data_IF_330369867062
#
_entry.id   IF_330369867062
#
_cell.length_a   1.000
_cell.length_b   1.000
_cell.length_c   1.000
_cell.angle_alpha   90.00
_cell.angle_beta   90.00
_cell.angle_gamma   90.00
#
_symmetry.space_group_name_H-M   'P 1'
#
loop_
_entity.id
_entity.type
_entity.pdbx_description
1 polymer ?
#
# COMPACT_ATOMS: atom_id res chain seq x y z
N UNK A 1 29.03 -5.44 16.24
CA UNK A 1 27.93 -3.74 16.79
C UNK A 1 26.94 -3.79 15.42
N UNK A 2 26.03 -3.56 16.05
CA UNK A 2 24.81 -2.87 14.77
C UNK A 2 25.35 -1.33 14.84
N UNK A 3 25.30 -1.08 13.42
CA UNK A 3 25.73 0.64 12.67
C UNK A 3 24.57 1.43 12.82
N UNK A 4 24.77 2.32 14.20
CA UNK A 4 23.57 3.24 14.22
C UNK A 4 23.27 4.01 12.93
N UNK A 5 24.24 4.13 11.46
CA UNK A 5 24.20 4.67 10.53
C UNK A 5 23.35 3.79 9.45
N UNK A 6 23.27 2.47 9.86
CA UNK A 6 22.24 1.44 8.85
C UNK A 6 20.34 2.05 9.48
N UNK A 7 20.29 2.05 10.67
CA UNK A 7 19.09 2.70 11.64
C UNK A 7 18.73 4.06 10.90
N UNK A 8 19.12 4.99 10.52
CA UNK A 8 18.68 6.04 9.99
C UNK A 8 18.78 6.23 8.14
N UNK A 9 19.52 5.25 7.55
CA UNK A 9 19.28 4.78 6.16
C UNK A 9 17.77 3.96 6.32
N UNK A 10 17.55 3.10 7.07
CA UNK A 10 16.08 2.36 7.15
C UNK A 10 14.87 3.55 7.63
N UNK A 11 15.12 4.14 8.53
CA UNK A 11 13.95 4.96 8.89
C UNK A 11 13.97 6.06 7.36
N UNK A 12 14.71 6.21 7.05
CA UNK A 12 14.72 6.99 5.26
C UNK A 12 13.44 6.19 4.41
N UNK A 13 14.13 5.03 4.61
CA UNK A 13 14.10 4.27 3.52
C UNK A 13 12.42 3.56 4.07
N UNK A 14 12.25 3.60 5.05
CA UNK A 14 10.81 2.90 5.94
C UNK A 14 9.77 4.68 5.52
N UNK A 15 10.36 5.53 5.66
CA UNK A 15 9.54 6.81 5.54
C UNK A 15 9.03 7.11 4.49
N UNK A 16 9.90 7.05 3.22
CA UNK A 16 9.54 6.60 1.94
C UNK A 16 8.56 5.56 1.79
N UNK A 17 9.34 4.52 2.32
CA UNK A 17 7.84 3.65 1.96
C UNK A 17 6.41 3.83 2.03
N UNK A 18 6.33 4.64 3.36
CA UNK A 18 4.87 5.00 4.09
C UNK A 18 4.40 6.03 2.93
N UNK A 19 5.00 7.06 2.27
CA UNK A 19 4.77 7.71 1.72
C UNK A 19 4.09 7.41 0.57
N UNK A 20 4.65 6.82 0.04
CA UNK A 20 4.89 6.01 -1.27
C UNK A 20 3.19 5.17 -1.38
N UNK A 21 2.77 4.25 -0.34
CA UNK A 21 1.62 3.41 0.47
C UNK A 21 0.31 4.27 0.05
N UNK A 22 0.77 5.46 1.10
CA UNK A 22 -0.08 6.74 1.33
C UNK A 22 -0.50 7.03 -0.15
N UNK A 23 0.57 7.94 -0.45
CA UNK A 23 0.15 8.16 -2.07
C UNK A 23 -0.39 7.34 -3.27
N UNK A 24 -0.30 5.82 -3.25
CA UNK A 24 -1.02 5.07 -3.55
C UNK A 24 -2.36 4.58 -3.42
N UNK A 25 -2.27 4.29 -2.40
CA UNK A 25 -3.73 4.79 -1.44
C UNK A 25 -4.79 5.79 -2.01
N UNK A 26 -4.23 6.62 -1.48
CA UNK A 26 -5.06 7.77 -2.39
C UNK A 26 -5.20 7.98 -3.74
N UNK A 27 -4.55 7.50 -4.77
CA UNK A 27 -4.66 7.78 -6.42
C UNK A 27 -5.90 5.99 -6.20
N UNK A 28 -5.69 4.92 -5.83
CA UNK A 28 -6.65 4.32 -5.69
C UNK A 28 -8.18 4.38 -5.20
N UNK A 29 -8.22 5.17 -4.07
CA UNK A 29 -9.66 5.74 -3.98
C UNK A 29 -10.15 6.67 -4.68
N UNK A 30 -8.94 7.52 -5.38
CA UNK A 30 -9.55 8.18 -6.21
C UNK A 30 -10.06 7.90 -7.79
N UNK A 31 -10.60 6.63 -7.82
CA UNK A 31 -10.57 5.61 -8.37
C UNK A 31 -9.58 5.44 -9.90
N UNK A 32 -8.18 5.77 -9.13
CA UNK A 32 -6.88 5.38 -10.62
C UNK A 32 -6.83 3.97 -10.85
N UNK A 33 -6.67 3.58 -11.21
CA UNK A 33 -6.21 2.22 -11.97
C UNK A 33 -4.76 2.13 -11.64
N UNK A 34 -4.13 1.61 -10.56
CA UNK A 34 -3.06 1.21 -10.36
C UNK A 34 -2.61 -0.43 -10.12
N UNK A 35 -1.16 -0.38 -10.97
CA UNK A 35 -0.14 -1.36 -10.73
C UNK A 35 0.12 -1.18 -9.74
N UNK A 36 0.10 -2.94 -9.45
CA UNK A 36 1.37 -3.41 -8.26
C UNK A 36 2.62 -3.68 -9.00
N UNK A 37 3.60 -2.95 -7.57
CA UNK A 37 4.73 -3.03 -8.04
C UNK A 37 5.49 -3.70 -8.16
N UNK A 38 4.99 -5.23 -7.66
CA UNK A 38 5.66 -6.38 -7.38
C UNK A 38 5.18 -7.57 -8.98
N UNK A 39 4.21 -7.31 -8.94
CA UNK A 39 3.81 -8.19 -9.79
C UNK A 39 3.51 -7.68 -11.36
N UNK A 40 2.73 -6.56 -11.22
CA UNK A 40 2.18 -5.68 -12.64
C UNK A 40 0.51 -5.76 -12.73
N UNK A 41 -0.12 -6.83 -11.62
CA UNK A 41 -1.55 -6.90 -11.88
C UNK A 41 -2.21 -5.51 -11.54
N UNK A 42 -3.26 -5.49 -11.57
CA UNK A 42 -4.11 -4.18 -11.51
C UNK A 42 -4.93 -4.52 -9.74
N UNK A 43 -4.13 -3.26 -9.43
CA UNK A 43 -4.68 -3.50 -7.46
C UNK A 43 -6.40 -2.67 -7.79
N UNK A 44 -6.89 -3.94 -6.82
CA UNK A 44 -8.39 -3.72 -6.89
C UNK A 44 -9.22 -3.10 -5.35
N UNK A 45 -9.44 -2.08 -5.94
CA UNK A 45 -10.22 -1.59 -4.35
C UNK A 45 -11.64 -2.33 -3.38
N UNK A 46 -11.60 -2.88 -2.74
CA UNK A 46 -13.00 -3.19 -2.30
C UNK A 46 -13.44 -2.27 -1.18
N UNK A 47 -14.67 -1.35 -1.55
CA UNK A 47 -15.44 -1.01 -0.67
C UNK A 47 -16.39 -1.57 0.59
N UNK A 48 -16.81 -0.67 1.36
CA UNK A 48 -17.41 -1.40 2.39
C UNK A 48 -18.53 -1.46 1.98
N UNK A 49 -18.94 -1.13 1.12
CA UNK A 49 -20.55 -2.06 0.32
C UNK A 49 -20.82 -3.12 0.22
N UNK A 50 -19.55 -4.40 0.23
CA UNK A 50 -19.48 -5.45 -0.24
C UNK A 50 -19.25 -6.57 0.46
N UNK A 51 -19.10 -6.31 2.10
CA UNK A 51 -19.83 -6.97 3.14
C UNK A 51 -18.48 -7.67 3.69
N UNK A 52 -17.00 -7.27 2.92
CA UNK A 52 -15.66 -7.25 3.10
C UNK A 52 -15.01 -6.42 3.25
N UNK A 53 -14.08 -6.74 3.83
CA UNK A 53 -13.07 -6.04 4.39
C UNK A 53 -12.31 -4.94 3.45
N UNK A 54 -13.01 -3.60 4.00
CA UNK A 54 -12.62 -2.74 2.32
C UNK A 54 -11.22 -2.18 2.38
N UNK A 55 -10.33 -2.45 1.40
CA UNK A 55 -9.06 -1.99 1.30
C UNK A 55 -8.25 -2.23 0.23
N UNK A 56 -7.15 -2.52 -0.40
CA UNK A 56 -6.67 -2.30 -1.88
C UNK A 56 -5.96 -3.26 -1.86
N UNK A 57 -6.25 -4.54 -2.65
CA UNK A 57 -5.68 -6.32 -2.64
C UNK A 57 -5.35 -5.66 -4.15
N UNK A 58 -3.98 -6.89 -4.21
CA UNK A 58 -3.57 -7.51 -5.37
C UNK A 58 -4.15 -8.85 -5.84
N UNK A 59 -4.72 -9.19 -6.70
CA UNK A 59 -4.63 -10.92 -7.00
C UNK A 59 -4.07 -11.38 -6.81
N UNK A 60 -2.62 -11.81 -6.99
CA UNK A 60 -1.66 -12.20 -6.09
C UNK A 60 -0.96 -11.82 -4.90
N UNK A 61 -1.88 -11.32 -4.28
CA UNK A 61 -1.47 -11.35 -2.64
C UNK A 61 -0.01 -10.39 -2.49
N UNK A 62 0.04 -9.63 -3.45
CA UNK A 62 1.58 -8.86 -3.17
C UNK A 62 1.26 -7.51 -2.50
N UNK A 63 -0.12 -7.18 -2.23
CA UNK A 63 -0.13 -6.13 -1.75
C UNK A 63 -1.93 -6.14 -1.25
N UNK A 64 -1.72 -5.94 -0.07
CA UNK A 64 -2.45 -6.34 1.31
C UNK A 64 -2.75 -5.25 2.21
N UNK A 65 -3.94 -4.09 1.98
CA UNK A 65 -4.17 -2.60 2.60
C UNK A 65 -5.18 -2.64 3.07
N UNK A 66 -5.45 -3.47 4.59
CA UNK A 66 -7.03 -2.79 4.80
C UNK A 66 -6.83 -1.30 5.18
N UNK A 67 -8.16 -0.86 5.13
CA UNK A 67 -8.86 0.63 4.98
C UNK A 67 -9.93 0.44 6.00
N UNK A 68 -9.34 1.70 7.20
CA UNK A 68 -10.73 1.83 8.01
C UNK A 68 -11.32 3.07 7.44
N UNK A 69 -12.44 2.71 7.28
CA UNK A 69 -13.58 3.69 6.73
C UNK A 69 -14.31 4.46 8.14
N UNK A 70 -13.73 5.12 8.83
CA UNK A 70 -14.64 5.58 9.87
C UNK A 70 -15.39 7.00 9.19
#
# INVERSE_FOLDING_TARGET
MLDITQFDLLKKSSAKSFNDQKALIKKVMAGREMKCETCGSILRLIVPEDKSTPGVYCGKGCTDICLDFI
#
